data_IF_687421513696
#
_entry.id   IF_687421513696
#
_cell.length_a   1.000
_cell.length_b   1.000
_cell.length_c   1.000
_cell.angle_alpha   90.00
_cell.angle_beta   90.00
_cell.angle_gamma   90.00
#
_symmetry.space_group_name_H-M   'P 1'
#
loop_
_entity.id
_entity.type
_entity.pdbx_description
1 polymer ?
#
# COMPACT_ATOMS: atom_id res chain seq x y z
N UNK A 1 -1.42 -17.18 0.52
CA UNK A 1 -0.78 -16.06 1.22
C UNK A 1 -1.76 -15.00 1.74
N UNK A 2 -2.00 -14.76 3.23
CA UNK A 2 -2.61 -14.23 3.85
C UNK A 2 -2.42 -12.74 3.84
N UNK A 3 -3.28 -11.81 3.77
CA UNK A 3 -3.09 -10.58 3.43
C UNK A 3 -3.85 -9.68 4.58
N UNK A 4 -3.22 -8.48 4.95
CA UNK A 4 -3.80 -7.94 5.88
C UNK A 4 -3.94 -6.62 5.61
N UNK A 5 -5.39 -6.23 5.85
CA UNK A 5 -5.04 -4.12 4.98
C UNK A 5 -4.78 -3.25 6.47
N UNK A 6 -3.88 -2.82 6.41
CA UNK A 6 -3.68 -1.52 7.56
C UNK A 6 -4.03 -0.41 6.94
N UNK A 7 -3.94 0.66 8.43
CA UNK A 7 -4.05 2.23 8.21
C UNK A 7 -3.14 2.48 8.44
N UNK A 8 -1.61 2.98 8.11
CA UNK A 8 -0.82 3.68 9.21
C UNK A 8 -0.42 4.85 8.56
N UNK A 9 -1.53 5.49 8.69
CA UNK A 9 -2.06 6.78 8.98
C UNK A 9 -2.95 7.53 8.67
N UNK A 10 -3.23 8.55 8.99
CA UNK A 10 -4.57 9.35 8.51
C UNK A 10 -4.21 10.79 7.56
N UNK A 11 -4.56 11.45 7.28
CA UNK A 11 -4.20 12.36 6.32
C UNK A 11 -5.75 13.65 6.39
N UNK A 12 -6.11 14.80 7.38
CA UNK A 12 -7.41 15.10 7.08
C UNK A 12 -7.23 16.63 6.22
N UNK A 13 -6.55 16.34 5.17
CA UNK A 13 -6.76 17.76 4.73
C UNK A 13 -8.06 18.82 4.29
N UNK A 14 -7.96 20.26 4.19
CA UNK A 14 -9.70 21.04 3.96
C UNK A 14 -9.97 20.65 3.04
N UNK A 15 -11.02 20.54 3.03
CA UNK A 15 -11.87 20.49 1.31
C UNK A 15 -13.24 19.45 1.36
N UNK A 16 -13.32 18.33 2.65
CA UNK A 16 -14.01 17.48 2.85
C UNK A 16 -14.94 16.89 1.51
N UNK A 17 -15.51 16.73 0.92
CA UNK A 17 -16.22 15.65 -0.23
C UNK A 17 -15.54 16.50 -1.24
N UNK A 18 -14.69 17.60 -1.32
CA UNK A 18 -14.40 17.77 -2.47
C UNK A 18 -12.68 17.72 -2.61
N UNK A 19 -12.80 17.05 -1.52
CA UNK A 19 -10.86 15.87 -1.87
C UNK A 19 -11.34 15.03 -1.97
N UNK A 20 -12.09 14.24 -0.75
CA UNK A 20 -12.33 12.72 -0.73
C UNK A 20 -13.68 12.37 -1.43
N UNK A 21 -14.99 13.28 -1.74
CA UNK A 21 -16.12 12.85 -2.31
C UNK A 21 -16.50 12.09 -1.59
N UNK A 22 -16.89 11.99 -0.54
CA UNK A 22 -17.69 11.41 0.71
C UNK A 22 -17.91 12.10 2.02
N UNK A 23 -16.98 12.80 2.26
CA UNK A 23 -16.66 13.49 4.19
C UNK A 23 -17.64 14.32 4.45
N UNK A 24 -18.96 14.44 5.47
CA UNK A 24 -20.29 15.46 5.42
C UNK A 24 -19.33 16.75 5.88
N UNK A 25 -18.08 16.92 6.45
CA UNK A 25 -17.29 18.05 7.35
C UNK A 25 -16.59 19.11 6.19
N UNK A 26 -15.80 19.69 7.03
CA UNK A 26 -14.84 20.72 6.44
C UNK A 26 -13.37 19.87 6.28
N UNK A 27 -13.19 19.05 6.49
CA UNK A 27 -11.97 18.41 6.94
C UNK A 27 -12.46 16.81 5.68
N UNK A 28 -11.26 16.53 4.49
CA UNK A 28 -10.99 14.98 3.94
C UNK A 28 -10.76 14.31 5.07
N UNK A 29 -11.25 12.68 4.67
CA UNK A 29 -10.01 11.37 5.14
C UNK A 29 -9.43 10.80 3.86
N UNK A 30 -8.02 10.87 4.34
CA UNK A 30 -7.34 9.92 3.46
C UNK A 30 -6.46 9.68 4.45
N UNK A 31 -6.47 8.13 3.96
CA UNK A 31 -5.92 6.75 4.82
C UNK A 31 -4.08 6.62 3.90
N UNK A 32 -3.22 5.58 5.15
CA UNK A 32 -2.43 5.51 4.33
C UNK A 32 -2.00 4.10 4.53
N UNK A 33 -3.20 3.64 3.63
CA UNK A 33 -3.45 2.34 3.03
C UNK A 33 -2.11 1.43 2.98
N UNK A 34 -2.18 0.22 3.89
CA UNK A 34 -0.08 -0.65 3.63
C UNK A 34 -1.27 -2.07 3.43
N UNK A 35 -0.19 -2.56 3.10
CA UNK A 35 -0.25 -4.43 3.63
C UNK A 35 0.17 -5.00 4.30
N UNK A 36 0.39 -5.86 5.42
CA UNK A 36 0.98 -6.99 5.69
C UNK A 36 1.20 -8.22 5.19
N UNK A 37 1.65 -8.74 4.44
CA UNK A 37 1.52 -10.32 3.65
C UNK A 37 1.81 -11.07 4.83
N UNK A 38 1.33 -12.32 4.92
CA UNK A 38 2.10 -13.53 5.95
C UNK A 38 2.38 -14.39 4.96
N UNK A 39 3.81 -14.64 4.57
CA UNK A 39 4.41 -15.80 3.64
C UNK A 39 5.20 -16.55 4.50
N UNK A 40 4.20 -18.51 4.17
CA UNK A 40 4.72 -19.28 4.80
C UNK A 40 6.15 -19.51 4.84
N UNK A 41 7.14 -18.84 4.09
CA UNK A 41 8.34 -19.34 3.62
C UNK A 41 9.34 -18.43 4.02
N UNK A 42 8.91 -16.71 3.36
CA UNK A 42 10.21 -16.14 3.61
C UNK A 42 9.75 -14.80 4.72
N UNK A 43 8.78 -15.33 5.96
CA UNK A 43 8.66 -14.15 6.74
C UNK A 43 7.59 -13.44 6.36
N UNK A 44 7.50 -12.26 6.98
CA UNK A 44 6.39 -10.96 6.88
C UNK A 44 7.01 -10.32 5.63
N UNK A 45 5.74 -9.70 4.91
CA UNK A 45 6.57 -8.36 4.05
C UNK A 45 5.03 -7.23 4.48
N UNK A 46 6.02 -6.32 4.05
CA UNK A 46 5.14 -5.07 3.93
C UNK A 46 4.93 -4.70 2.81
N UNK A 47 3.81 -4.14 2.38
CA UNK A 47 3.71 -3.47 1.06
C UNK A 47 3.66 -1.76 1.50
N UNK A 48 4.27 -0.75 1.20
CA UNK A 48 4.47 0.48 2.00
C UNK A 48 4.26 0.63 3.57
N UNK A 49 4.88 1.20 4.22
CA UNK A 49 4.24 1.30 5.78
C UNK A 49 3.76 3.04 6.46
N UNK A 50 3.28 3.60 6.06
CA UNK A 50 2.79 4.74 5.81
C UNK A 50 3.62 6.14 6.68
N UNK A 51 2.87 6.35 7.93
CA UNK A 51 3.94 7.08 8.92
C UNK A 51 4.86 6.17 9.86
N UNK A 52 6.28 6.53 10.28
CA UNK A 52 6.92 5.83 11.02
C UNK A 52 6.59 5.79 12.36
N UNK A 53 7.05 5.44 13.27
CA UNK A 53 6.81 5.26 14.59
C UNK A 53 7.79 6.98 14.96
N UNK A 54 8.82 7.24 14.79
CA UNK A 54 9.89 8.69 14.86
C UNK A 54 9.31 10.05 13.91
N UNK A 55 8.20 9.73 12.88
CA UNK A 55 7.50 10.77 12.01
C UNK A 55 6.21 10.92 13.53
N UNK A 56 5.81 10.18 13.85
CA UNK A 56 4.67 10.57 14.88
C UNK A 56 4.86 11.27 16.41
N UNK A 57 6.20 10.72 16.71
CA UNK A 57 6.74 11.24 18.03
C UNK A 57 7.64 12.36 17.94
N UNK A 58 8.03 12.73 16.77
CA UNK A 58 9.07 14.11 16.67
C UNK A 58 9.14 14.47 14.93
N UNK A 59 7.74 14.44 14.61
CA UNK A 59 7.03 15.00 12.93
C UNK A 59 7.88 16.26 12.51
N UNK A 60 8.37 17.38 13.66
CA UNK A 60 9.16 18.22 13.15
C UNK A 60 10.91 18.09 12.72
N UNK A 61 11.56 18.20 11.79
CA UNK A 61 12.37 18.22 11.45
C UNK A 61 12.79 16.96 10.59
N UNK A 62 12.00 16.05 10.46
CA UNK A 62 11.76 14.48 9.22
C UNK A 62 10.39 15.07 8.58
N UNK A 63 9.30 15.32 9.13
CA UNK A 63 8.41 15.78 7.72
C UNK A 63 8.66 17.31 7.41
N UNK A 64 8.19 17.59 6.40
CA UNK A 64 7.92 18.79 5.19
C UNK A 64 6.79 19.72 6.70
N UNK A 65 6.92 20.86 7.31
CA UNK A 65 5.84 21.52 7.68
C UNK A 65 4.96 22.49 6.87
N UNK A 66 5.22 22.30 5.34
CA UNK A 66 4.11 22.66 4.78
C UNK A 66 3.34 21.54 4.73
N UNK A 67 3.58 20.30 4.43
CA UNK A 67 2.82 19.50 4.46
C UNK A 67 2.00 18.55 5.31
N UNK A 68 3.07 18.59 6.79
CA UNK A 68 2.30 18.71 8.01
C UNK A 68 0.49 19.47 7.67
N UNK A 69 1.05 20.96 7.31
CA UNK A 69 -0.35 21.94 7.48
C UNK A 69 -1.14 21.17 6.12
N UNK A 70 -0.51 21.04 5.42
CA UNK A 70 -1.96 21.18 4.15
C UNK A 70 -2.29 19.97 3.92
N UNK A 71 -1.80 18.71 4.49
CA UNK A 71 -2.22 17.51 4.61
C UNK A 71 -3.23 17.33 6.20
N UNK A 72 -3.30 17.82 7.41
CA UNK A 72 -3.76 17.78 8.47
C UNK A 72 -3.11 16.50 8.78
N UNK A 73 -1.51 16.17 8.75
CA UNK A 73 -1.72 14.43 9.28
C UNK A 73 -1.50 14.61 10.67
N UNK A 74 -2.65 13.43 11.02
CA UNK A 74 -2.81 12.54 12.31
C UNK A 74 -1.84 12.27 12.99
N UNK A 75 -1.01 12.09 14.39
CA UNK A 75 -0.32 11.35 14.26
C UNK A 75 -0.44 10.27 15.90
N UNK A 76 -1.12 9.16 15.17
CA UNK A 76 -0.99 8.63 16.02
C UNK A 76 -0.36 7.00 16.31
N UNK A 77 0.17 6.93 17.21
CA UNK A 77 1.09 5.77 17.45
C UNK A 77 0.63 4.48 17.08
N UNK A 78 -0.92 4.22 17.17
CA UNK A 78 -1.32 2.92 16.78
C UNK A 78 -1.73 2.76 15.52
N UNK A 79 -1.83 3.89 14.61
CA UNK A 79 -1.64 3.57 13.49
C UNK A 79 -0.41 3.20 12.59
N UNK A 80 0.86 3.47 13.04
CA UNK A 80 2.06 2.72 12.57
C UNK A 80 2.36 1.41 11.86
N UNK A 81 2.44 0.82 10.98
CA UNK A 81 3.00 -0.21 10.71
C UNK A 81 3.82 -0.89 11.42
N UNK A 82 4.49 -0.28 13.06
CA UNK A 82 5.60 -1.11 13.65
C UNK A 82 4.14 -2.00 15.11
N UNK A 83 3.39 -0.28 15.59
CA UNK A 83 2.00 -0.99 16.77
C UNK A 83 1.17 -1.83 16.04
N UNK A 84 1.00 -2.33 14.51
CA UNK A 84 -0.05 -2.72 14.14
C UNK A 84 0.35 -4.24 13.85
N UNK A 85 1.70 -4.38 13.75
CA UNK A 85 2.40 -5.38 13.48
C UNK A 85 2.51 -6.21 15.06
N UNK A 86 3.38 -5.79 15.55
CA UNK A 86 3.08 -6.06 17.77
C UNK A 86 1.66 -6.58 17.91
N UNK A 87 0.82 -5.45 17.54
CA UNK A 87 -1.00 -5.90 18.03
C UNK A 87 -1.21 -7.33 17.57
N UNK A 88 -1.35 -8.16 16.16
CA UNK A 88 -1.07 -9.07 15.59
C UNK A 88 -0.22 -10.13 16.21
N UNK A 89 0.50 -10.02 17.32
CA UNK A 89 1.02 -10.89 17.46
C UNK A 89 2.55 -11.31 17.18
N UNK A 90 3.06 -10.36 15.82
CA UNK A 90 4.05 -10.77 15.48
C UNK A 90 4.95 -10.07 15.63
N UNK A 91 6.60 -10.22 16.09
CA UNK A 91 7.60 -9.34 16.37
C UNK A 91 8.02 -8.46 15.07
N UNK A 92 8.18 -7.08 15.31
CA UNK A 92 8.82 -6.37 14.33
C UNK A 92 10.04 -6.66 13.36
N UNK A 93 10.76 -8.09 13.44
CA UNK A 93 11.73 -8.62 13.33
C UNK A 93 11.25 -9.91 12.73
N UNK A 94 10.20 -10.14 12.32
CA UNK A 94 9.71 -10.94 11.30
C UNK A 94 9.27 -9.98 9.91
N UNK A 95 9.26 -9.38 9.97
CA UNK A 95 9.39 -8.40 8.64
C UNK A 95 10.58 -8.42 8.19
N UNK A 96 10.64 -8.94 7.47
CA UNK A 96 11.88 -8.86 6.40
C UNK A 96 12.00 -8.76 5.08
N UNK A 97 10.86 -8.30 4.55
CA UNK A 97 11.06 -7.71 3.34
C UNK A 97 10.11 -6.47 3.66
N UNK A 98 10.18 -5.29 2.64
CA UNK A 98 9.29 -3.97 2.98
C UNK A 98 9.00 -4.04 1.17
N UNK A 99 7.83 -4.12 0.44
CA UNK A 99 7.78 -3.34 -0.88
C UNK A 99 7.08 -1.90 -1.06
N UNK A 100 8.10 -0.88 -1.60
CA UNK A 100 7.76 0.57 -1.31
C UNK A 100 7.47 0.42 -2.80
N UNK A 101 5.58 0.98 -2.74
CA UNK A 101 5.57 1.76 -4.32
C UNK A 101 5.96 3.19 -4.63
N UNK A 102 6.64 3.56 -4.07
CA UNK A 102 7.29 4.87 -4.01
C UNK A 102 7.54 5.55 -2.31
N UNK A 103 8.61 7.05 -2.76
CA UNK A 103 9.10 7.29 -1.60
C UNK A 103 8.97 8.15 -1.08
N UNK A 104 7.38 8.84 -1.14
CA UNK A 104 6.72 9.91 -0.59
C UNK A 104 6.72 10.14 1.10
N UNK A 105 6.51 10.84 1.72
CA UNK A 105 6.88 10.48 3.19
C UNK A 105 5.48 10.16 3.60
N UNK A 106 4.15 9.32 3.35
CA UNK A 106 3.35 8.67 4.06
C UNK A 106 3.32 7.43 3.46
N UNK A 107 4.13 6.81 2.47
CA UNK A 107 4.17 5.64 2.11
C UNK A 107 5.56 5.09 2.66
N UNK A 108 6.68 5.64 2.97
CA UNK A 108 8.13 5.56 3.53
C UNK A 108 8.24 5.57 4.96
N UNK A 109 7.65 6.22 5.15
CA UNK A 109 7.90 6.99 6.69
C UNK A 109 8.11 5.69 8.08
N UNK A 110 7.84 4.41 7.80
CA UNK A 110 8.24 3.40 8.94
C UNK A 110 9.30 2.51 8.21
N UNK A 111 10.00 2.89 7.36
CA UNK A 111 11.27 2.41 7.19
C UNK A 111 12.11 1.94 8.02
N UNK A 112 12.22 3.12 9.12
CA UNK A 112 13.54 2.48 10.00
C UNK A 112 12.97 1.81 11.24
N UNK A 113 11.40 1.93 11.12
CA UNK A 113 10.81 0.83 12.45
C UNK A 113 10.79 -0.61 12.18
N UNK A 114 11.55 -0.90 11.26
CA UNK A 114 12.25 -2.20 10.89
C UNK A 114 13.82 -2.90 10.04
N UNK A 115 14.37 -2.03 10.82
CA UNK A 115 15.82 -1.83 9.99
C UNK A 115 16.74 -3.32 9.90
N UNK A 116 16.47 -4.32 9.77
CA UNK A 116 16.24 -5.76 9.32
C UNK A 116 15.73 -6.01 8.26
N UNK A 117 14.66 -5.15 7.56
CA UNK A 117 14.16 -5.52 6.30
C UNK A 117 15.19 -5.28 4.51
N UNK A 118 14.96 -6.10 4.41
CA UNK A 118 15.28 -5.50 2.24
C UNK A 118 14.35 -4.76 2.18
N UNK A 119 14.56 -3.98 1.72
CA UNK A 119 13.82 -2.90 0.98
C UNK A 119 13.69 -2.85 -0.42
N UNK A 120 12.24 -3.10 -1.31
CA UNK A 120 12.18 -3.42 -2.81
C UNK A 120 11.58 -2.05 -3.67
N UNK A 121 12.62 -1.36 -4.23
CA UNK A 121 11.92 -0.30 -5.00
C UNK A 121 12.24 0.26 -6.29
N UNK A 122 11.65 0.69 -6.93
CA UNK A 122 11.93 1.27 -8.65
C UNK A 122 13.06 1.76 -8.73
N UNK A 123 14.18 1.50 -9.32
CA UNK A 123 15.71 2.25 -9.20
C UNK A 123 15.00 3.47 -9.48
N UNK A 124 14.19 3.95 -10.80
CA UNK A 124 14.11 5.37 -11.02
C UNK A 124 13.23 6.26 -9.42
N UNK A 125 12.90 5.76 -9.13
CA UNK A 125 12.05 6.14 -7.33
C UNK A 125 13.51 6.55 -6.82
N UNK A 126 14.01 5.81 -6.20
CA UNK A 126 15.18 5.73 -5.32
C UNK A 126 16.29 6.69 -5.67
N UNK A 127 16.74 6.69 -7.16
CA UNK A 127 17.53 7.88 -7.85
C UNK A 127 16.76 9.07 -7.83
N UNK A 128 15.55 8.94 -8.06
CA UNK A 128 15.16 10.65 -8.16
C UNK A 128 14.99 11.19 -6.58
N UNK A 129 14.32 10.43 -5.58
CA UNK A 129 14.24 10.72 -4.49
C UNK A 129 15.45 11.32 -3.41
N UNK A 130 16.37 10.18 -4.28
CA UNK A 130 17.94 10.74 -3.51
C UNK A 130 18.19 12.32 -4.37
N UNK A 131 18.52 12.45 -5.67
CA UNK A 131 18.22 13.91 -5.91
C UNK A 131 17.43 14.55 -5.79
N UNK A 132 16.26 14.71 -5.25
CA UNK A 132 15.49 15.85 -4.61
C UNK A 132 15.33 16.64 -5.88
N UNK A 133 14.93 17.10 -6.74
CA UNK A 133 15.37 17.93 -7.73
C UNK A 133 14.15 18.69 -7.42
N UNK A 134 13.78 20.33 -7.45
CA UNK A 134 12.68 20.96 -7.08
C UNK A 134 12.03 21.17 -5.81
N UNK A 135 11.19 22.00 -5.53
CA UNK A 135 10.78 22.50 -4.79
C UNK A 135 9.83 21.29 -3.91
N UNK A 136 8.87 21.20 -4.70
CA UNK A 136 7.92 19.85 -4.15
C UNK A 136 8.86 18.57 -3.65
N UNK A 137 9.94 17.80 -4.83
CA UNK A 137 10.59 17.01 -4.78
C UNK A 137 11.25 17.09 -3.46
N UNK A 138 11.49 17.92 -2.39
CA UNK A 138 12.44 18.07 -1.38
C UNK A 138 11.06 18.78 -0.25
N UNK A 139 9.95 18.58 -0.60
CA UNK A 139 9.09 18.46 0.74
C UNK A 139 8.19 17.15 0.73
N UNK A 140 8.03 16.18 -0.29
CA UNK A 140 7.78 14.76 -0.34
C UNK A 140 8.97 13.93 -0.18
N UNK A 141 10.09 13.79 -0.49
CA UNK A 141 11.17 13.26 -0.52
C UNK A 141 11.62 13.42 0.91
N UNK A 142 11.95 12.81 1.99
CA UNK A 142 12.14 12.79 3.03
C UNK A 142 13.20 11.61 3.80
N UNK A 143 14.74 11.94 3.53
CA UNK A 143 15.83 11.19 3.97
C UNK A 143 15.95 10.88 5.18
N UNK A 144 15.39 11.55 5.88
CA UNK A 144 15.47 10.77 7.52
C UNK A 144 14.28 9.75 7.47
N UNK A 145 13.86 9.79 6.86
CA UNK A 145 12.63 8.36 7.00
C UNK A 145 13.80 6.96 6.35
N UNK A 146 14.51 7.13 5.75
CA UNK A 146 14.78 6.19 4.72
C UNK A 146 16.77 5.90 4.53
N UNK A 147 17.50 7.06 5.16
CA UNK A 147 19.00 6.85 5.24
C UNK A 147 19.28 5.51 6.24
N UNK A 148 18.35 5.22 7.02
CA UNK A 148 18.78 4.58 7.41
C UNK A 148 18.74 3.04 7.27
N UNK A 149 18.11 2.43 6.37
CA UNK A 149 17.95 1.51 5.34
C UNK A 149 19.15 0.72 4.79
N UNK A 150 18.96 -0.32 5.01
CA UNK A 150 20.58 -1.34 5.30
C UNK A 150 20.72 -1.53 4.08
N UNK A 151 19.54 -2.41 3.49
CA UNK A 151 19.28 -3.14 2.28
C UNK A 151 18.72 -2.48 1.03
N UNK A 152 18.78 -2.48 -0.32
CA UNK A 152 18.37 -2.03 -1.08
C UNK A 152 18.58 -3.12 -1.93
N UNK A 153 17.12 -3.38 -2.79
CA UNK A 153 16.73 -4.40 -4.51
C UNK A 153 15.77 -2.98 -4.96
N UNK A 154 16.82 -2.94 -6.05
CA UNK A 154 16.07 -1.76 -6.65
C UNK A 154 16.10 -2.76 -8.33
N UNK A 155 14.73 -1.86 -9.09
CA UNK A 155 14.30 -2.90 -10.03
C UNK A 155 14.20 -1.80 -10.99
N UNK A 156 14.55 -2.08 -12.47
CA UNK A 156 14.87 -1.41 -13.71
C UNK A 156 12.97 -2.15 -14.19
N UNK A 157 12.96 -1.14 -15.69
CA UNK A 157 11.87 -1.16 -16.32
C UNK A 157 12.40 -2.68 -17.26
N UNK A 158 11.28 -3.28 -17.26
CA UNK A 158 11.39 -4.36 -18.17
C UNK A 158 11.09 -5.73 -17.29
N UNK A 159 10.42 -6.62 -17.81
CA UNK A 159 9.91 -7.91 -17.66
C UNK A 159 8.42 -8.62 -18.20
N UNK A 160 7.49 -9.30 -17.28
CA UNK A 160 6.76 -9.96 -18.04
C UNK A 160 5.74 -9.53 -18.00
N UNK A 161 4.24 -9.76 -19.18
CA UNK A 161 3.55 -9.31 -19.03
C UNK A 161 2.29 -9.81 -18.25
N UNK A 162 1.53 -8.79 -17.63
CA UNK A 162 0.66 -9.06 -16.66
C UNK A 162 -0.62 -7.84 -17.20
N UNK A 163 -1.60 -8.30 -17.61
CA UNK A 163 -2.86 -7.91 -17.83
C UNK A 163 -3.05 -7.05 -18.28
N UNK A 164 -2.29 -6.56 -19.25
CA UNK A 164 -1.45 -5.43 -20.49
C UNK A 164 -0.90 -4.38 -19.84
N UNK A 165 -0.28 -4.69 -18.74
CA UNK A 165 0.79 -4.14 -18.54
C UNK A 165 2.38 -4.60 -18.85
N UNK A 166 3.35 -3.76 -19.20
CA UNK A 166 5.03 -4.56 -20.06
C UNK A 166 5.47 -4.12 -19.21
N UNK A 167 5.77 -3.91 -18.34
CA UNK A 167 6.83 -3.76 -17.00
C UNK A 167 6.16 -4.26 -15.49
N UNK A 168 6.42 -5.68 -15.82
CA UNK A 168 6.03 -6.44 -14.10
C UNK A 168 7.50 -6.86 -13.98
N UNK A 169 7.65 -7.07 -12.39
CA UNK A 169 9.04 -7.63 -12.13
C UNK A 169 8.66 -8.47 -11.30
N UNK A 170 9.34 -9.17 -11.00
CA UNK A 170 8.87 -10.83 -9.95
C UNK A 170 10.38 -9.68 -9.18
N UNK A 171 9.80 -10.01 -7.30
CA UNK A 171 10.96 -9.40 -6.93
C UNK A 171 11.62 -10.17 -6.06
N UNK A 172 13.17 -10.05 -6.46
CA UNK A 172 14.46 -10.82 -5.63
C UNK A 172 14.05 -11.65 -4.37
N UNK A 173 13.82 -12.53 -4.30
CA UNK A 173 13.69 -13.12 -2.79
C UNK A 173 12.48 -13.65 -2.12
N UNK A 174 11.90 -12.92 -2.83
CA UNK A 174 10.47 -12.50 -2.38
C UNK A 174 9.60 -13.91 -3.92
N UNK A 175 8.44 -14.53 -3.31
CA UNK A 175 7.69 -15.87 -3.69
C UNK A 175 7.04 -14.77 -4.83
N UNK A 176 7.11 -15.84 -6.31
CA UNK A 176 6.14 -15.70 -7.17
C UNK A 176 4.81 -15.04 -7.09
N UNK A 177 4.18 -15.02 -6.06
CA UNK A 177 2.93 -14.10 -5.98
C UNK A 177 2.82 -13.16 -5.53
N UNK A 178 4.23 -12.20 -5.76
CA UNK A 178 4.10 -10.97 -5.23
C UNK A 178 4.88 -10.03 -6.59
N UNK A 179 4.18 -9.20 -7.29
CA UNK A 179 4.63 -8.69 -8.01
C UNK A 179 4.97 -6.92 -8.13
N UNK A 180 5.74 -6.37 -8.71
CA UNK A 180 5.71 -5.04 -8.57
C UNK A 180 5.18 -4.44 -10.19
N UNK A 181 4.72 -3.53 -9.58
CA UNK A 181 4.26 -3.03 -11.49
C UNK A 181 4.74 -1.48 -11.49
N UNK A 182 5.22 -1.39 -12.39
CA UNK A 182 5.48 0.31 -13.18
C UNK A 182 4.21 0.64 -13.35
N UNK A 183 3.91 1.84 -12.76
CA UNK A 183 2.70 2.68 -12.50
C UNK A 183 3.50 4.53 -12.46
N UNK A 184 4.83 4.99 -13.29
CA UNK A 184 5.26 6.00 -13.12
C UNK A 184 4.05 7.27 -13.78
N UNK A 185 4.55 8.40 -13.01
CA UNK A 185 3.66 10.00 -13.30
C UNK A 185 3.20 10.35 -12.38
N UNK A 186 2.80 9.84 -10.85
CA UNK A 186 2.79 10.26 -9.76
C UNK A 186 4.53 10.86 -9.23
N UNK A 187 4.90 9.65 -9.14
CA UNK A 187 6.53 9.86 -9.22
C UNK A 187 7.20 9.31 -10.08
N UNK A 188 8.05 9.39 -10.84
CA UNK A 188 9.08 8.73 -11.90
C UNK A 188 9.41 7.25 -11.54
N UNK A 189 9.50 7.16 -10.37
CA UNK A 189 9.92 5.49 -10.14
C UNK A 189 8.30 4.56 -9.12
N UNK A 190 7.11 5.20 -9.50
CA UNK A 190 6.21 5.12 -8.83
C UNK A 190 5.19 3.82 -9.70
N UNK A 191 5.26 2.79 -8.82
CA UNK A 191 4.77 1.03 -9.06
C UNK A 191 3.39 0.61 -7.71
N UNK A 192 2.58 0.05 -8.44
CA UNK A 192 1.90 -0.95 -7.83
C UNK A 192 1.89 -2.04 -7.51
N UNK A 193 1.27 -2.68 -6.57
CA UNK A 193 1.86 -4.08 -6.14
C UNK A 193 1.02 -4.63 -6.27
N UNK A 194 1.17 -5.95 -7.20
CA UNK A 194 0.03 -6.85 -7.02
C UNK A 194 0.72 -8.38 -6.06
N UNK A 195 -0.68 -8.61 -5.48
CA UNK A 195 -0.69 -10.62 -4.70
C UNK A 195 -1.90 -11.10 -5.29
N UNK A 196 -0.99 -12.51 -5.37
CA UNK A 196 -1.85 -13.66 -5.81
C UNK A 196 -2.54 -14.06 -4.68
N UNK A 197 -3.53 -14.00 -4.18
CA UNK A 197 -4.34 -14.53 -2.98
C UNK A 197 -5.15 -15.80 -3.57
N UNK A 198 -6.18 -16.91 -2.64
CA UNK A 198 -7.09 -17.94 -2.77
C UNK A 198 -7.83 -17.52 -3.73
N UNK A 199 -8.25 -15.62 -3.56
CA UNK A 199 -9.37 -15.37 -3.72
C UNK A 199 -9.21 -14.30 -4.95
N UNK A 200 -8.23 -14.62 -5.88
CA UNK A 200 -7.47 -14.05 -6.90
C UNK A 200 -6.28 -12.84 -6.75
N UNK A 201 -6.41 -12.24 -7.84
CA UNK A 201 -5.20 -11.24 -7.81
C UNK A 201 -5.54 -9.88 -7.01
N UNK A 202 -4.88 -9.34 -6.03
CA UNK A 202 -5.21 -8.15 -5.36
C UNK A 202 -4.15 -7.17 -5.95
N UNK A 203 -4.76 -5.70 -6.40
CA UNK A 203 -3.36 -5.15 -6.65
C UNK A 203 -3.53 -3.49 -5.89
N UNK A 204 -2.67 -3.52 -5.15
CA UNK A 204 -2.22 -1.78 -4.47
C UNK A 204 -1.84 -1.26 -5.53
N UNK A 205 -2.65 -0.05 -6.22
CA UNK A 205 -2.17 0.47 -7.57
C UNK A 205 -2.01 2.12 -6.57
N UNK A 206 -1.29 2.14 -5.37
CA UNK A 206 -1.07 3.07 -4.86
C UNK A 206 -1.98 4.31 -5.14
N UNK A 207 -1.13 5.48 -5.75
CA UNK A 207 -0.82 7.03 -6.11
C UNK A 207 -1.27 7.01 -7.49
N UNK A 208 -1.75 5.90 -7.89
CA UNK A 208 -2.04 6.33 -9.66
C UNK A 208 -3.37 6.73 -9.51
N UNK A 209 -4.61 6.45 -8.49
CA UNK A 209 -5.88 7.17 -8.10
C UNK A 209 -5.85 7.13 -6.44
N UNK A 210 -6.98 8.32 -6.20
CA UNK A 210 -6.57 8.34 -4.72
C UNK A 210 -8.83 8.19 -4.00
N UNK A 211 -9.52 8.23 -5.37
CA UNK A 211 -10.76 7.71 -4.66
C UNK A 211 -11.29 6.70 -5.66
N UNK A 212 -11.93 5.99 -5.19
CA UNK A 212 -12.42 4.23 -5.61
C UNK A 212 -13.29 5.36 -6.94
N UNK A 213 -13.76 5.88 -7.60
CA UNK A 213 -14.78 6.40 -8.56
C UNK A 213 -14.22 7.17 -9.54
N UNK A 214 -12.26 7.01 -9.35
CA UNK A 214 -11.84 7.48 -10.64
C UNK A 214 -11.58 6.22 -11.49
N UNK A 215 -11.64 5.19 -11.07
CA UNK A 215 -12.02 3.69 -11.60
C UNK A 215 -12.62 2.95 -11.53
N UNK A 216 -13.95 2.79 -10.52
CA UNK A 216 -15.05 1.60 -10.71
C UNK A 216 -16.08 2.08 -11.10
N UNK A 217 -16.09 3.61 -11.75
CA UNK A 217 -17.46 3.81 -12.10
C UNK A 217 -16.88 3.64 -14.15
N UNK A 218 -18.12 3.90 -14.77
CA UNK A 218 -18.10 4.20 -16.48
C UNK A 218 -17.45 5.53 -16.82
N UNK A 219 -17.86 6.71 -15.99
CA UNK A 219 -17.04 7.74 -16.30
C UNK A 219 -16.38 7.99 -14.87
N UNK A 220 -15.28 8.62 -15.30
CA UNK A 220 -14.22 8.85 -14.12
C UNK A 220 -14.49 10.08 -13.35
N UNK A 221 -14.74 9.69 -12.27
CA UNK A 221 -15.05 11.09 -11.07
C UNK A 221 -14.17 11.08 -9.74
N UNK A 222 -13.65 11.97 -10.55
CA UNK A 222 -12.41 12.69 -9.36
C UNK A 222 -12.76 14.16 -9.17
N UNK A 223 -12.78 13.92 -7.63
CA UNK A 223 -13.14 15.29 -6.64
C UNK A 223 -12.30 16.24 -7.13
N UNK A 224 -13.26 17.71 -7.29
CA UNK A 224 -12.22 18.74 -7.38
C UNK A 224 -10.63 19.29 -6.65
N UNK A 225 -10.64 18.77 -5.68
CA UNK A 225 -9.52 19.15 -4.61
C UNK A 225 -8.86 17.88 -4.84
N UNK A 226 -9.45 16.94 -4.99
CA UNK A 226 -8.00 15.53 -5.51
C UNK A 226 -7.57 15.85 -6.55
N UNK A 227 -8.42 16.12 -7.52
CA UNK A 227 -7.45 16.39 -8.96
C UNK A 227 -6.89 17.45 -9.00
N UNK A 228 -6.89 18.78 -8.08
CA UNK A 228 -5.57 19.46 -7.66
C UNK A 228 -4.84 18.88 -7.10
N UNK A 229 -4.77 18.39 -5.98
CA UNK A 229 -3.33 17.56 -5.73
C UNK A 229 -3.15 16.80 -6.34
N UNK A 230 -3.66 15.76 -6.81
CA UNK A 230 -3.05 14.68 -7.91
C UNK A 230 -2.06 15.78 -9.03
N UNK A 231 -2.39 16.79 -9.93
CA UNK A 231 -1.83 17.46 -10.36
C UNK A 231 -0.61 18.06 -10.23
N UNK A 232 -0.81 18.52 -8.41
CA UNK A 232 0.25 18.80 -8.08
C UNK A 232 1.34 18.32 -7.97
N UNK A 233 1.25 17.15 -7.32
CA UNK A 233 2.30 15.75 -6.67
C UNK A 233 2.59 15.11 -8.51
N UNK A 234 1.78 15.07 -9.19
CA UNK A 234 2.36 14.11 -10.01
C UNK A 234 3.81 15.06 -10.94
N UNK A 235 4.71 14.18 -10.95
CA UNK A 235 6.10 14.70 -11.51
C UNK A 235 5.62 14.69 -13.38
N UNK A 236 4.47 13.64 -14.05
CA UNK A 236 3.97 13.81 -14.84
C UNK A 236 3.02 13.69 -15.02
N UNK A 237 1.98 14.47 -15.22
CA UNK A 237 0.35 14.76 -15.45
C UNK A 237 -0.29 14.05 -16.89
N UNK A 238 0.08 13.48 -17.71
CA UNK A 238 -0.32 13.04 -18.84
C UNK A 238 -0.08 11.54 -18.79
N UNK A 239 1.39 11.23 -17.97
CA UNK A 239 1.88 10.04 -17.89
C UNK A 239 0.97 9.14 -16.71
N UNK A 240 0.70 10.06 -15.84
CA UNK A 240 -0.30 9.74 -14.89
C UNK A 240 -1.14 9.27 -15.03
N UNK A 241 -2.35 10.30 -15.77
CA UNK A 241 -3.46 9.82 -16.65
C UNK A 241 -3.63 8.89 -17.45
N UNK A 242 -2.75 8.43 -17.95
CA UNK A 242 -2.49 7.12 -18.88
C UNK A 242 -2.13 6.07 -18.08
N UNK A 243 -1.68 5.80 -16.98
CA UNK A 243 -1.78 4.87 -16.23
C UNK A 243 -2.42 4.71 -15.28
N UNK A 244 -3.86 5.69 -14.54
CA UNK A 244 -5.08 5.82 -14.34
C UNK A 244 -5.98 5.04 -15.22
N UNK A 245 -6.01 5.68 -16.02
CA UNK A 245 -6.81 5.02 -17.73
C UNK A 245 -6.70 3.50 -17.89
N UNK A 246 -5.32 2.95 -17.04
CA UNK A 246 -4.81 1.73 -17.68
C UNK A 246 -5.33 0.63 -16.80
N UNK A 247 -5.48 1.62 -15.29
CA UNK A 247 -5.74 0.74 -14.23
C UNK A 247 -7.11 0.99 -14.10
N UNK A 248 -7.88 1.64 -14.57
CA UNK A 248 -9.47 1.66 -15.06
C UNK A 248 -9.84 0.82 -15.75
N UNK A 249 -9.56 0.42 -16.61
CA UNK A 249 -9.56 -0.11 -17.90
C UNK A 249 -9.68 -1.58 -17.38
N UNK A 250 -8.28 -2.06 -16.22
CA UNK A 250 -8.03 -3.49 -15.56
C UNK A 250 -9.44 -3.52 -14.25
N UNK A 251 -9.96 -2.56 -14.24
CA UNK A 251 -11.04 -2.54 -12.77
C UNK A 251 -12.59 -2.66 -13.70
N UNK A 252 -12.50 -2.81 -14.33
CA UNK A 252 -13.50 -2.83 -15.36
C UNK A 252 -13.91 -3.81 -16.14
N UNK A 253 -12.45 -4.64 -16.12
CA UNK A 253 -12.49 -5.63 -16.93
C UNK A 253 -13.08 -6.76 -15.59
N UNK A 254 -14.20 -7.33 -15.74
CA UNK A 254 -14.85 -8.15 -14.87
C UNK A 254 -14.13 -9.90 -15.04
N UNK A 255 -13.28 -10.60 -16.17
CA UNK A 255 -12.93 -11.49 -16.26
C UNK A 255 -11.41 -11.63 -16.32
N UNK A 256 -10.84 -10.35 -15.79
CA UNK A 256 -9.93 -10.47 -15.26
C UNK A 256 -9.59 -11.18 -13.74
N UNK A 257 -10.51 -10.62 -12.87
CA UNK A 257 -10.57 -11.05 -11.30
C UNK A 257 -9.71 -10.56 -10.52
N UNK A 258 -8.94 -9.27 -11.07
CA UNK A 258 -8.44 -8.47 -10.27
C UNK A 258 -8.83 -7.63 -9.50
N UNK A 259 -8.82 -7.53 -7.86
CA UNK A 259 -9.37 -6.33 -7.30
C UNK A 259 -8.62 -5.11 -6.87
N UNK A 260 -8.90 -4.05 -7.16
CA UNK A 260 -7.97 -3.04 -6.88
C UNK A 260 -8.37 -2.00 -5.88
N UNK A 261 -7.12 -1.33 -5.55
CA UNK A 261 -7.72 -0.55 -4.33
C UNK A 261 -6.42 0.54 -4.59
N UNK A 262 -6.40 1.99 -4.11
CA UNK A 262 -5.28 2.99 -4.18
C UNK A 262 -4.51 2.56 -1.94
N UNK A 263 -4.25 3.78 -2.02
CA UNK A 263 -3.57 4.03 -0.79
C UNK A 263 -4.53 5.01 -0.06
N UNK A 264 -5.46 5.68 -0.67
CA UNK A 264 -5.74 7.13 0.51
C UNK A 264 -7.56 6.93 0.35
N UNK A 265 -8.03 5.96 -0.35
CA UNK A 265 -9.52 5.89 0.02
C UNK A 265 -10.15 5.33 1.02
N UNK A 266 -10.32 6.12 2.24
CA UNK A 266 -10.35 5.02 3.48
C UNK A 266 -11.23 4.01 3.62
N UNK A 267 -12.93 3.76 2.30
CA UNK A 267 -14.02 3.25 2.17
C UNK A 267 -13.10 1.85 1.26
N UNK A 268 -12.49 1.76 0.15
CA UNK A 268 -11.77 0.76 -0.03
C UNK A 268 -11.19 -0.20 1.21
N UNK A 269 -10.15 0.27 2.16
CA UNK A 269 -9.76 -0.03 3.14
C UNK A 269 -10.56 -0.43 3.81
N UNK A 270 -11.80 0.05 4.38
CA UNK A 270 -12.61 -0.45 5.53
C UNK A 270 -13.15 -1.33 4.95
N UNK A 271 -13.96 -1.67 3.33
CA UNK A 271 -14.40 -2.75 2.68
C UNK A 271 -13.25 -3.79 2.32
N UNK A 272 -12.14 -3.99 2.40
CA UNK A 272 -11.10 -4.72 2.51
C UNK A 272 -10.75 -5.31 3.86
N UNK A 273 -10.58 -4.56 4.49
CA UNK A 273 -10.78 -5.13 6.39
C UNK A 273 -11.92 -5.99 6.55
N UNK A 274 -12.91 -5.66 6.03
CA UNK A 274 -14.09 -6.38 6.43
C UNK A 274 -14.33 -8.08 5.86
N UNK A 275 -13.56 -7.91 4.58
CA UNK A 275 -13.32 -9.11 3.90
C UNK A 275 -12.16 -9.93 4.34
N UNK A 276 -11.28 -9.71 4.93
CA UNK A 276 -10.32 -10.60 5.34
C UNK A 276 -10.92 -10.95 7.02
N UNK A 277 -11.47 -10.15 7.63
CA UNK A 277 -11.94 -10.92 9.09
C UNK A 277 -13.10 -11.86 8.80
N UNK A 278 -13.69 -11.89 7.52
CA UNK A 278 -14.93 -13.27 7.57
C UNK A 278 -14.55 -14.32 7.07
N UNK A 279 -13.31 -13.89 6.04
CA UNK A 279 -12.50 -15.09 5.41
C UNK A 279 -11.69 -16.20 6.90
N UNK A 280 -11.32 -15.33 7.63
CA UNK A 280 -10.55 -15.97 8.96
C UNK A 280 -11.70 -16.66 10.05
N UNK A 281 -12.52 -16.40 9.89
CA UNK A 281 -14.09 -17.09 11.08
C UNK A 281 -14.27 -18.20 10.04
N UNK A 282 -14.29 -18.17 8.71
CA UNK A 282 -14.86 -19.86 7.74
C UNK A 282 -13.51 -20.51 8.43
N UNK A 283 -11.99 -19.67 7.94
CA UNK A 283 -11.30 -21.19 7.74
C UNK A 283 -11.47 -22.22 9.19
N UNK A 284 -11.44 -21.17 10.45
CA UNK A 284 -11.46 -21.80 11.96
C UNK A 284 -12.76 -22.87 11.58
N UNK A 285 -13.68 -22.45 11.66
CA UNK A 285 -14.75 -23.50 11.19
C UNK A 285 -14.64 -24.70 10.88
N UNK A 286 -13.97 -24.42 9.86
CA UNK A 286 -14.00 -25.92 8.75
C UNK A 286 -12.99 -26.87 9.36
N UNK A 287 -11.29 -26.31 10.23
CA UNK A 287 -10.42 -26.82 11.01
C UNK A 287 -11.40 -27.44 12.08
N UNK A 288 -11.94 -26.84 12.77
CA UNK A 288 -12.55 -27.21 13.75
C UNK A 288 -13.85 -28.76 13.58
N UNK A 289 -14.30 -28.34 12.06
CA UNK A 289 -15.02 -29.46 11.94
C UNK A 289 -14.34 -30.77 11.62
N UNK A 290 -13.37 -30.39 10.73
CA UNK A 290 -12.19 -32.14 10.26
C UNK A 290 -11.75 -33.14 11.68
N UNK A 291 -11.40 -32.03 12.74
CA UNK A 291 -10.83 -32.61 13.96
C UNK A 291 -11.72 -32.98 14.32
N UNK A 292 -13.47 -32.79 14.58
CA UNK A 292 -14.02 -33.77 15.48
C UNK A 292 -14.79 -35.14 14.91
N UNK A 293 -14.32 -35.53 13.17
CA UNK A 293 -14.57 -36.86 13.06
C UNK A 293 -13.51 -38.03 12.82
N UNK A 294 -12.60 -37.08 13.69
CA UNK A 294 -11.24 -38.48 13.40
C UNK A 294 -11.43 -39.29 14.75
N UNK A 295 -12.06 -38.72 16.01
CA UNK A 295 -12.24 -39.35 16.94
C UNK A 295 -13.30 -41.04 17.39
N UNK A 296 -13.81 -41.46 16.31
CA UNK A 296 -14.95 -42.38 16.93
C UNK A 296 -14.24 -43.50 16.76
N UNK A 297 -13.53 -44.66 17.78
CA UNK A 297 -13.60 -45.82 18.01
C UNK A 297 -13.41 -46.84 17.23
N UNK A 298 -12.20 -47.51 17.11
CA UNK A 298 -12.21 -49.11 16.91
C UNK A 298 -12.87 -49.92 17.96
N UNK A 299 -13.99 -50.93 17.72
CA UNK A 299 -13.85 -51.72 19.08
C UNK A 299 -12.90 -52.57 18.85
N UNK A 300 -12.67 -53.28 20.47
CA UNK A 300 -11.56 -54.25 20.59
C UNK A 300 -12.24 -55.49 19.81
N UNK A 301 -11.87 -56.30 19.80
CA UNK A 301 -12.22 -58.14 19.14
C UNK A 301 -11.51 -58.56 20.30
N UNK A 302 -12.58 -59.40 21.05
CA UNK A 302 -11.62 -60.81 21.73
C UNK A 302 -10.67 -62.09 21.27
#
# INVERSE_FOLDING_TARGET
MRVHHLNCGCMCPLGGALMDGASSGPTARLACHCLLLESDRDGLVLVDTGFGMRDVTHPYGRLSPLFIHLNRIQFDPHETALHQVEARGFSPRDVRHIVVTHLDFDHAGGLEDFPHATVHVMEDELRTAKRRDGFIARQRYRPEQWDQVMEWRTYGGGGERWFGFDAVRDLDGLPPEILMIPLPGHTWGHAGVAVDTPDGWLLNAADTYFVRHEVDRPVRECPPGARAYQRMMAVDHDLHLHNQDRVRDLAQDESAGVRIFCSHDPIELEALQRLSTTGTSQGESRTRARGRLGETGAPARA
#
